data_IF_272112065910
#
_entry.id   IF_272112065910
#
_cell.length_a   1.000
_cell.length_b   1.000
_cell.length_c   1.000
_cell.angle_alpha   90.00
_cell.angle_beta   90.00
_cell.angle_gamma   90.00
#
_symmetry.space_group_name_H-M   'P 1'
#
loop_
_entity.id
_entity.type
_entity.pdbx_description
1 polymer ?
#
# COMPACT_ATOMS: atom_id res chain seq x y z
N UNK A 1 52.98 -0.26 4.78
CA UNK A 1 52.27 -1.33 5.41
C UNK A 1 51.26 -1.10 5.54
N UNK A 2 49.73 -1.27 4.99
CA UNK A 2 48.09 -0.88 5.19
C UNK A 2 47.93 -2.29 6.52
N UNK A 3 47.02 -1.19 7.54
CA UNK A 3 46.84 -2.17 8.73
C UNK A 3 45.70 -3.02 7.95
N UNK A 4 45.92 -4.00 8.08
CA UNK A 4 44.76 -5.54 7.80
C UNK A 4 43.73 -5.17 8.57
N UNK A 5 43.39 -4.63 9.83
CA UNK A 5 42.44 -4.50 10.56
C UNK A 5 41.44 -3.02 10.07
N UNK A 6 42.41 -2.22 9.41
CA UNK A 6 41.86 -0.73 8.91
C UNK A 6 40.83 -1.09 7.56
N UNK A 7 42.02 -2.16 6.80
CA UNK A 7 41.36 -2.50 6.20
C UNK A 7 39.49 -3.06 6.19
N UNK A 8 39.68 -4.22 7.34
CA UNK A 8 38.57 -4.96 7.82
C UNK A 8 37.02 -4.03 8.15
N UNK A 9 37.52 -2.91 8.75
CA UNK A 9 36.92 -2.54 9.71
C UNK A 9 36.39 -1.06 8.68
N UNK A 10 36.88 -1.01 7.72
CA UNK A 10 36.23 -0.17 6.59
C UNK A 10 35.31 -1.17 5.89
N UNK A 11 35.50 -2.26 5.78
CA UNK A 11 34.59 -3.13 4.16
C UNK A 11 33.48 -3.47 5.30
N UNK A 12 33.71 -3.28 6.60
CA UNK A 12 32.33 -3.94 7.50
C UNK A 12 31.34 -2.44 7.30
N UNK A 13 31.89 -1.06 7.52
CA UNK A 13 31.40 -0.19 7.70
C UNK A 13 30.77 0.41 6.11
N UNK A 14 31.19 0.34 5.11
CA UNK A 14 31.00 0.11 3.98
C UNK A 14 29.49 -0.53 3.68
N UNK A 15 29.74 -2.12 4.47
CA UNK A 15 28.67 -3.09 3.90
C UNK A 15 27.07 -2.69 4.51
N UNK A 16 27.31 -1.95 6.23
CA UNK A 16 26.41 -1.12 6.76
C UNK A 16 25.56 -0.15 6.24
N UNK A 17 26.03 0.76 5.00
CA UNK A 17 25.73 1.79 4.93
C UNK A 17 24.62 1.26 3.13
N UNK A 18 25.23 0.71 3.12
CA UNK A 18 24.08 -0.12 1.84
C UNK A 18 23.22 -0.50 1.74
N UNK A 19 22.53 -1.18 3.11
CA UNK A 19 20.96 -1.64 3.37
C UNK A 19 20.30 -0.76 4.02
N UNK A 20 20.50 0.60 3.85
CA UNK A 20 19.35 1.46 4.49
C UNK A 20 18.45 2.04 3.58
N UNK A 21 18.48 1.60 2.59
CA UNK A 21 17.57 2.15 1.04
C UNK A 21 16.36 0.90 0.96
N UNK A 22 15.48 0.41 2.12
CA UNK A 22 14.17 -0.13 1.71
C UNK A 22 13.29 1.18 1.61
N UNK A 23 12.93 1.55 0.18
CA UNK A 23 11.95 2.52 -0.22
C UNK A 23 10.61 1.88 0.32
N UNK A 24 9.62 1.82 1.08
CA UNK A 24 8.34 1.60 1.19
C UNK A 24 7.67 2.26 -0.06
N UNK A 25 7.44 1.60 -1.23
CA UNK A 25 6.95 2.06 -2.55
C UNK A 25 5.74 2.19 -2.36
N UNK A 26 4.68 3.10 -2.64
CA UNK A 26 3.37 3.51 -2.50
C UNK A 26 2.47 2.98 -1.39
N UNK A 27 2.73 3.90 -0.35
CA UNK A 27 2.03 3.94 0.63
C UNK A 27 1.08 5.42 0.73
N UNK A 28 -0.36 4.95 1.10
CA UNK A 28 -1.07 6.20 1.40
C UNK A 28 -2.07 5.90 2.08
N UNK A 29 -2.54 7.22 2.65
CA UNK A 29 -3.83 7.27 4.11
C UNK A 29 -4.96 6.92 3.31
N UNK A 30 -5.77 6.16 3.73
CA UNK A 30 -7.48 5.88 3.44
C UNK A 30 -7.88 6.55 3.95
N UNK A 31 -8.44 7.59 3.34
CA UNK A 31 -9.50 8.58 3.59
C UNK A 31 -11.57 8.44 3.12
N UNK A 32 -11.64 8.10 2.32
CA UNK A 32 -13.30 7.39 1.98
C UNK A 32 -12.85 5.68 1.59
N UNK A 33 -14.04 5.49 1.85
CA UNK A 33 -14.12 3.92 1.21
C UNK A 33 -15.66 4.16 0.69
N UNK A 34 -15.98 3.96 -0.65
CA UNK A 34 -16.88 3.84 -1.78
C UNK A 34 -18.33 2.71 -1.78
N UNK A 35 -17.23 1.72 -1.54
CA UNK A 35 -17.89 0.53 -1.58
C UNK A 35 -16.97 -1.06 -1.12
N UNK A 36 -17.44 -1.95 -1.76
CA UNK A 36 -16.45 -2.96 -0.16
C UNK A 36 -14.88 -3.27 -1.73
N UNK A 37 -15.11 -3.16 -2.49
CA UNK A 37 -13.65 -2.60 -3.37
C UNK A 37 -13.02 -1.90 -3.90
N UNK A 38 -13.36 -0.80 -3.84
CA UNK A 38 -12.75 0.63 -3.97
C UNK A 38 -12.80 1.58 -2.69
N UNK A 39 -11.28 1.99 -2.78
CA UNK A 39 -11.08 3.13 -1.41
C UNK A 39 -10.55 4.31 -2.65
N UNK A 40 -10.45 5.53 -1.64
CA UNK A 40 -9.47 6.56 -2.07
C UNK A 40 -8.44 6.93 -0.90
N UNK A 41 -7.42 7.16 -1.47
CA UNK A 41 -6.38 7.55 -0.64
C UNK A 41 -5.68 8.61 -1.16
N UNK A 42 -4.66 9.31 0.05
CA UNK A 42 -4.29 10.54 -0.11
C UNK A 42 -2.85 9.76 0.06
N UNK A 43 -1.86 10.08 -0.86
CA UNK A 43 -0.28 9.83 -1.21
C UNK A 43 0.59 10.76 -0.38
N UNK A 44 1.47 10.65 -0.11
CA UNK A 44 2.37 11.95 0.72
C UNK A 44 2.72 12.97 0.19
N UNK A 45 2.37 12.99 -1.35
CA UNK A 45 1.75 14.69 -2.04
C UNK A 45 0.81 15.37 -1.63
N UNK A 46 -0.24 14.58 -1.21
CA UNK A 46 -1.64 15.29 -0.68
C UNK A 46 -2.80 14.84 -1.94
N UNK A 47 -1.67 13.75 -3.45
CA UNK A 47 -2.77 13.81 -4.16
C UNK A 47 -3.62 12.24 -3.60
N UNK A 48 -4.95 13.08 -4.47
CA UNK A 48 -5.93 11.93 -3.99
C UNK A 48 -5.74 11.05 -4.99
N UNK A 49 -5.54 9.97 -5.06
CA UNK A 49 -6.08 8.40 -5.67
C UNK A 49 -7.25 7.13 -5.50
N UNK A 50 -8.17 7.01 -6.41
CA UNK A 50 -9.07 6.31 -6.41
C UNK A 50 -8.24 4.81 -6.60
N UNK A 51 -8.47 3.83 -5.56
CA UNK A 51 -7.98 2.44 -5.62
C UNK A 51 -9.23 1.43 -5.93
N UNK A 52 -8.76 0.43 -7.34
CA UNK A 52 -9.91 -0.41 -7.01
C UNK A 52 -8.52 -1.84 -6.22
N UNK A 53 -9.24 -2.65 -5.30
CA UNK A 53 -8.55 -3.73 -4.94
C UNK A 53 -8.76 -5.03 -6.35
N UNK A 54 -7.14 -5.43 -6.25
CA UNK A 54 -7.12 -5.97 -8.01
C UNK A 54 -8.06 -7.47 -7.19
N UNK A 55 -8.62 -8.18 -8.24
CA UNK A 55 -9.40 -9.56 -8.14
C UNK A 55 -10.54 -9.35 -7.06
N UNK A 56 -10.93 -8.31 -6.93
CA UNK A 56 -12.02 -8.16 -5.84
C UNK A 56 -12.93 -7.93 -6.79
N UNK A 57 -14.22 -8.39 -6.85
CA UNK A 57 -15.29 -8.11 -7.01
C UNK A 57 -16.63 -8.00 -5.92
N UNK A 58 -17.11 -6.67 -5.18
CA UNK A 58 -17.96 -6.81 -4.04
C UNK A 58 -19.45 -6.20 -4.22
N UNK A 59 -20.21 -6.47 -3.97
CA UNK A 59 -22.00 -5.19 -3.80
C UNK A 59 -21.42 -4.30 -3.45
N UNK A 60 -21.49 -3.65 -4.95
CA UNK A 60 -21.99 -2.27 -4.85
C UNK A 60 -23.04 -1.71 -3.84
N UNK A 61 -22.96 -0.19 -3.54
CA UNK A 61 -23.65 0.21 -2.39
C UNK A 61 -25.05 -0.34 -2.42
N UNK A 62 -25.81 -0.19 -3.72
CA UNK A 62 -26.96 0.07 -4.24
C UNK A 62 -27.09 -1.87 -3.79
N UNK A 63 -26.41 -2.66 -4.23
CA UNK A 63 -27.04 -4.89 -4.37
C UNK A 63 -27.20 -4.68 -2.45
N UNK A 64 -27.57 -6.03 -2.43
CA UNK A 64 -27.74 -6.95 -1.47
C UNK A 64 -26.57 -6.96 -0.63
N UNK A 65 -26.16 -6.78 0.82
CA UNK A 65 -25.05 -6.65 1.17
C UNK A 65 -23.72 -5.75 1.05
N UNK A 66 -23.96 -4.42 -0.16
CA UNK A 66 -23.77 -3.39 -0.29
C UNK A 66 -22.93 -2.72 1.05
N UNK A 67 -23.81 -2.32 2.15
CA UNK A 67 -23.56 -1.89 3.39
C UNK A 67 -22.67 -2.80 3.88
N UNK A 68 -22.71 -4.09 4.23
CA UNK A 68 -22.29 -5.09 4.75
C UNK A 68 -20.39 -4.85 4.14
N UNK A 69 -20.56 -5.06 3.03
CA UNK A 69 -19.12 -5.29 1.97
C UNK A 69 -18.84 -3.94 2.26
N UNK A 70 -18.78 -3.02 2.42
CA UNK A 70 -18.12 -1.36 2.53
C UNK A 70 -17.83 -1.22 4.21
N UNK A 71 -18.64 -1.89 4.56
CA UNK A 71 -18.70 -1.67 6.25
C UNK A 71 -17.17 -2.49 6.75
N UNK A 72 -16.88 -3.98 6.39
CA UNK A 72 -16.05 -4.39 6.60
C UNK A 72 -14.57 -4.07 5.93
N UNK A 73 -14.62 -3.43 4.59
CA UNK A 73 -13.44 -3.03 4.27
C UNK A 73 -13.10 -2.05 5.25
N UNK A 74 -14.39 -0.69 5.33
CA UNK A 74 -13.97 0.29 6.46
C UNK A 74 -13.17 -0.20 7.56
N UNK A 75 -13.37 -0.82 8.06
CA UNK A 75 -13.18 -1.70 9.54
C UNK A 75 -11.99 -1.86 9.24
N UNK A 76 -11.31 -3.16 8.02
CA UNK A 76 -10.44 -3.33 7.76
C UNK A 76 -9.38 -1.78 7.30
N UNK A 77 -9.39 -1.10 6.93
CA UNK A 77 -8.06 -0.04 6.54
C UNK A 77 -8.99 1.42 6.67
N UNK A 78 -10.02 2.02 7.37
CA UNK A 78 -10.48 3.39 7.05
C UNK A 78 -9.50 4.22 8.17
N UNK A 79 -8.70 5.42 7.59
CA UNK A 79 -7.85 6.12 8.23
C UNK A 79 -7.02 5.20 8.39
N UNK A 80 -6.63 4.25 7.87
CA UNK A 80 -4.71 3.54 7.96
C UNK A 80 -4.10 4.46 6.66
N UNK A 81 -3.00 3.97 7.02
CA UNK A 81 -1.82 3.77 5.92
C UNK A 81 -1.58 2.76 5.49
N UNK A 82 -1.82 2.29 4.41
CA UNK A 82 -1.81 1.23 3.24
C UNK A 82 -0.41 1.18 2.48
N UNK A 83 0.02 0.10 2.42
CA UNK A 83 0.49 -0.45 1.23
C UNK A 83 -0.19 -0.47 -0.04
N UNK A 84 0.64 -0.52 -1.29
CA UNK A 84 -0.04 -0.79 -2.73
C UNK A 84 0.82 -1.54 -3.20
N UNK A 85 0.44 -2.62 -3.39
CA UNK A 85 0.87 -3.40 -4.75
C UNK A 85 0.47 -2.91 -6.16
N UNK A 86 1.04 -2.36 -6.75
CA UNK A 86 0.28 -1.78 -8.35
C UNK A 86 0.43 -3.09 -9.02
N UNK A 87 -1.01 -2.69 -9.74
CA UNK A 87 -1.14 -3.59 -10.93
C UNK A 87 -1.81 -2.84 -12.39
N UNK A 88 -1.95 -1.57 -12.24
CA UNK A 88 -1.77 -0.84 -13.07
C UNK A 88 -3.36 0.01 -13.15
N UNK A 89 -3.94 0.30 -13.94
CA UNK A 89 -5.07 1.34 -13.87
C UNK A 89 -6.30 0.00 -15.13
N UNK A 90 -7.57 0.55 -13.89
CA UNK A 90 -9.09 -0.21 -15.16
C UNK A 90 -9.52 0.93 -16.10
N UNK A 91 -10.32 0.32 -16.88
CA UNK A 91 -11.21 1.30 -17.71
C UNK A 91 -11.42 2.40 -17.34
N UNK A 92 -11.52 2.84 -15.66
CA UNK A 92 -12.51 4.18 -15.32
C UNK A 92 -11.42 4.53 -15.22
N UNK A 93 -9.61 4.34 -15.14
CA UNK A 93 -8.77 5.38 -14.75
C UNK A 93 -8.56 5.15 -13.33
N UNK A 94 -9.10 4.06 -12.63
CA UNK A 94 -8.67 4.10 -10.92
C UNK A 94 -7.68 3.29 -10.98
N UNK A 95 -6.62 3.32 -9.84
CA UNK A 95 -5.23 2.47 -9.76
C UNK A 95 -5.83 0.90 -9.12
N UNK A 96 -5.60 -0.04 -9.95
CA UNK A 96 -5.83 -1.27 -9.71
C UNK A 96 -4.84 -1.91 -8.97
N UNK A 97 -4.85 -2.22 -7.76
CA UNK A 97 -3.45 -3.05 -6.31
C UNK A 97 -4.11 -3.97 -5.74
N UNK A 98 -3.30 -4.53 -5.32
CA UNK A 98 -3.85 -5.42 -3.69
C UNK A 98 -3.31 -4.74 -2.82
N UNK A 99 -4.17 -4.41 -1.84
CA UNK A 99 -3.78 -3.48 -0.54
C UNK A 99 -3.15 -4.21 0.50
N UNK A 100 -2.29 -3.85 0.91
CA UNK A 100 -2.04 -3.84 2.41
C UNK A 100 -1.81 -3.60 3.52
N UNK A 101 -2.30 -3.67 4.67
CA UNK A 101 -2.24 -3.02 6.23
C UNK A 101 -1.23 -3.99 7.12
N UNK A 102 0.07 -3.15 7.62
CA UNK A 102 0.94 -4.03 7.68
C UNK A 102 1.53 -5.44 6.82
N UNK A 103 1.39 -6.23 7.45
CA UNK A 103 1.88 -7.22 7.05
C UNK A 103 0.56 -8.44 6.23
N UNK A 104 -0.67 -7.54 6.49
CA UNK A 104 -2.35 -8.71 6.25
C UNK A 104 -2.59 -8.26 4.86
N UNK A 105 -3.00 -9.35 3.41
CA UNK A 105 -3.67 -8.84 2.30
C UNK A 105 -5.10 -8.69 2.84
N UNK A 106 -5.09 -7.30 2.24
CA UNK A 106 -7.21 -6.99 2.60
C UNK A 106 -7.60 -7.51 1.49
N UNK A 107 -7.27 -7.83 0.28
CA UNK A 107 -7.90 -8.46 -0.34
C UNK A 107 -8.79 -9.69 -0.59
#
# INVERSE_FOLDING_TARGET
MINRKILLTSLLLIFTVLSACSREKNTCRVVKISDGDTLTCLTKGNKSIKVRLAEIDAPEKSQAFGQKSKKTLSDLVYQKNVRLSLKGKDRYQRTLAVVYYQKQNIN
#
